data_IF_897256935783
#
_entry.id   IF_897256935783
#
_cell.length_a   1.000
_cell.length_b   1.000
_cell.length_c   1.000
_cell.angle_alpha   90.00
_cell.angle_beta   90.00
_cell.angle_gamma   90.00
#
_symmetry.space_group_name_H-M   'P 1'
#
loop_
_entity.id
_entity.type
_entity.pdbx_description
1 polymer ?
#
# COMPACT_ATOMS: atom_id res chain seq x y z
N UNK A 1 20.39 4.50 32.39
CA UNK A 1 20.41 2.80 31.66
C UNK A 1 18.34 2.92 31.85
N UNK A 2 18.02 3.75 32.28
CA UNK A 2 16.34 3.40 32.38
C UNK A 2 15.60 4.05 31.46
N UNK A 3 16.39 5.65 30.71
CA UNK A 3 15.86 6.23 29.70
C UNK A 3 16.15 5.51 29.00
N UNK A 4 17.24 4.43 28.00
CA UNK A 4 17.44 3.45 27.12
C UNK A 4 16.51 2.99 26.82
N UNK A 5 15.66 1.99 28.47
CA UNK A 5 15.05 1.40 27.94
C UNK A 5 13.81 1.82 27.32
N UNK A 6 13.45 3.18 28.02
CA UNK A 6 12.37 3.48 27.58
C UNK A 6 12.24 4.17 26.13
N UNK A 7 12.64 4.61 25.53
CA UNK A 7 13.38 4.97 23.96
C UNK A 7 13.15 3.13 23.73
N UNK A 8 13.63 2.55 23.64
CA UNK A 8 13.40 0.86 23.01
C UNK A 8 11.80 0.71 22.50
N UNK A 9 11.15 0.40 24.25
CA UNK A 9 10.02 0.64 24.32
C UNK A 9 8.73 1.48 23.55
N UNK A 10 9.49 2.36 22.68
CA UNK A 10 8.56 3.45 22.01
C UNK A 10 8.90 3.29 20.69
N UNK A 11 9.98 2.23 20.50
CA UNK A 11 11.19 1.94 18.95
C UNK A 11 9.82 1.30 17.94
N UNK A 12 9.30 1.87 16.63
CA UNK A 12 8.70 1.57 15.63
C UNK A 12 9.11 0.40 15.09
N UNK A 13 10.29 -0.49 15.33
CA UNK A 13 11.01 -0.81 14.76
C UNK A 13 11.01 -1.57 13.31
N UNK A 14 9.57 -2.34 13.33
CA UNK A 14 9.19 -2.92 12.15
C UNK A 14 7.81 -2.70 12.14
N UNK A 15 7.06 -1.58 12.23
CA UNK A 15 5.40 -1.31 12.49
C UNK A 15 5.38 -1.07 10.76
N UNK A 16 4.03 -2.35 10.91
CA UNK A 16 3.48 -2.08 9.01
C UNK A 16 2.96 -0.37 9.15
N UNK A 17 3.26 -0.25 7.22
CA UNK A 17 2.82 1.16 6.80
C UNK A 17 1.40 1.18 7.99
N UNK A 18 0.65 2.36 8.11
CA UNK A 18 -0.33 3.16 8.07
C UNK A 18 -0.95 3.28 7.05
N UNK A 19 -0.78 2.79 5.80
CA UNK A 19 -1.60 2.67 4.29
C UNK A 19 -2.57 1.31 4.74
N UNK A 20 -1.07 0.55 5.36
CA UNK A 20 -1.33 -1.43 5.11
C UNK A 20 -2.26 -1.64 6.27
N UNK A 21 -2.18 -1.23 7.50
CA UNK A 21 -2.89 -0.91 8.24
C UNK A 21 -4.64 -0.56 8.37
N UNK A 22 -4.61 0.61 7.55
CA UNK A 22 -5.86 1.23 7.53
C UNK A 22 -6.66 0.79 5.87
N UNK A 23 -6.05 -0.28 5.07
CA UNK A 23 -6.80 -1.21 4.22
C UNK A 23 -7.61 -2.00 4.52
N UNK A 24 -8.37 -2.49 4.31
CA UNK A 24 -9.57 -3.41 4.83
C UNK A 24 -8.74 -5.26 4.41
N UNK A 25 -8.06 -4.50 3.18
CA UNK A 25 -7.61 -6.08 2.72
C UNK A 25 -6.19 -6.74 3.32
N UNK A 26 -5.34 -5.56 4.19
CA UNK A 26 -4.04 -5.61 5.07
C UNK A 26 -3.44 -5.45 3.79
N UNK A 27 -3.54 -4.62 2.58
CA UNK A 27 -2.18 -4.74 1.22
C UNK A 27 -0.58 -4.50 1.63
N UNK A 28 -0.11 -4.82 1.50
CA UNK A 28 1.07 -4.33 1.31
C UNK A 28 2.10 -3.83 0.41
N UNK A 29 1.37 -2.57 1.06
CA UNK A 29 1.55 -1.14 0.41
C UNK A 29 3.21 -0.69 -0.14
N UNK A 30 4.01 -1.49 1.37
CA UNK A 30 5.46 -1.02 0.82
C UNK A 30 5.98 -1.68 -0.48
N UNK A 31 5.43 -3.28 -0.41
CA UNK A 31 6.16 -3.91 -1.59
C UNK A 31 5.26 -3.63 -3.09
N UNK A 32 3.97 -3.10 -2.42
CA UNK A 32 3.56 -2.45 -4.11
C UNK A 32 4.02 -1.63 -4.62
N UNK A 33 3.95 -0.12 -4.02
CA UNK A 33 4.77 0.97 -4.05
C UNK A 33 6.22 0.58 -4.47
N UNK A 34 6.87 -0.45 -4.31
CA UNK A 34 8.39 -0.67 -4.43
C UNK A 34 8.52 -1.12 -5.92
N UNK A 35 7.30 -1.94 -6.75
CA UNK A 35 7.20 -2.75 -7.57
C UNK A 35 6.81 -1.93 -8.46
N UNK A 36 5.89 -0.86 -8.10
CA UNK A 36 5.48 0.32 -9.66
C UNK A 36 6.91 1.37 -9.31
N UNK A 37 7.47 1.34 -8.51
CA UNK A 37 8.40 2.23 -8.98
C UNK A 37 9.58 2.09 -9.50
N UNK A 38 9.54 0.60 -9.44
CA UNK A 38 10.53 -0.33 -10.71
C UNK A 38 9.97 -0.26 -12.07
N UNK A 39 8.94 -0.43 -12.00
CA UNK A 39 8.03 0.00 -13.45
C UNK A 39 7.14 -1.69 -13.81
N UNK A 40 7.76 -2.80 -12.73
CA UNK A 40 7.01 -3.60 -12.75
C UNK A 40 5.97 -4.25 -12.20
N UNK A 41 4.80 -3.55 -13.25
CA UNK A 41 3.01 -3.50 -12.90
C UNK A 41 2.64 -4.82 -13.19
N UNK A 42 3.65 -6.16 -13.65
CA UNK A 42 2.68 -7.37 -13.66
C UNK A 42 2.77 -7.82 -12.09
N UNK A 43 4.41 -8.01 -11.57
CA UNK A 43 4.65 -8.08 -10.08
C UNK A 43 3.77 -7.24 -9.12
N UNK A 44 3.83 -5.91 -8.94
CA UNK A 44 3.03 -5.11 -8.27
C UNK A 44 1.00 -5.18 -8.67
N UNK A 45 0.64 -5.47 -9.72
CA UNK A 45 -0.76 -6.50 -10.08
C UNK A 45 -0.62 -7.63 -9.62
N UNK A 46 0.02 -8.24 -9.41
CA UNK A 46 0.36 -9.84 -8.76
C UNK A 46 -0.21 -9.98 -6.91
N UNK A 47 1.13 -8.84 -6.22
CA UNK A 47 0.73 -8.04 -4.88
C UNK A 47 -0.46 -7.77 -4.63
N UNK A 48 -1.18 -6.74 -5.62
CA UNK A 48 -2.37 -6.86 -5.04
C UNK A 48 -3.23 -7.69 -5.45
N UNK A 49 -3.72 -8.13 -6.51
CA UNK A 49 -4.49 -9.53 -6.59
C UNK A 49 -4.75 -10.46 -5.33
N UNK A 50 -3.75 -10.48 -5.40
CA UNK A 50 -3.32 -11.84 -3.94
C UNK A 50 -4.36 -11.26 -2.21
N UNK A 51 -4.01 -9.72 -2.45
CA UNK A 51 -4.76 -9.16 -0.98
C UNK A 51 -6.37 -8.93 -1.51
N UNK A 52 -6.75 -8.53 -2.48
CA UNK A 52 -8.06 -8.17 -2.55
C UNK A 52 -8.95 -9.34 -2.83
N UNK A 53 -8.59 -10.10 -3.90
CA UNK A 53 -9.26 -10.87 -4.76
C UNK A 53 -10.15 -10.71 -6.45
N UNK A 54 -10.34 -9.60 -6.05
CA UNK A 54 -11.32 -8.59 -7.15
C UNK A 54 -10.72 -7.48 -7.25
N UNK A 55 -9.30 -7.47 -8.25
CA UNK A 55 -8.65 -5.91 -8.35
C UNK A 55 -9.35 -4.83 -9.09
N UNK A 56 -10.00 -5.34 -10.03
CA UNK A 56 -10.61 -3.97 -10.58
C UNK A 56 -11.67 -3.87 -10.21
N UNK A 57 -12.55 -4.75 -9.48
CA UNK A 57 -14.03 -4.19 -8.52
C UNK A 57 -13.19 -3.50 -7.48
N UNK A 58 -12.24 -3.91 -6.46
CA UNK A 58 -11.97 -3.04 -5.50
C UNK A 58 -11.42 -1.77 -5.54
N UNK A 59 -10.32 -1.23 -7.24
CA UNK A 59 -9.87 0.03 -7.34
C UNK A 59 -10.86 0.81 -7.66
N UNK A 60 -11.98 0.01 -8.45
CA UNK A 60 -13.47 1.30 -8.53
C UNK A 60 -14.23 1.84 -7.50
N UNK A 61 -14.12 0.49 -6.33
CA UNK A 61 -15.46 0.88 -5.21
C UNK A 61 -14.25 1.77 -3.88
N UNK A 62 -12.84 1.37 -3.71
CA UNK A 62 -12.13 2.01 -2.61
C UNK A 62 -12.31 3.51 -2.45
N UNK A 63 -12.60 3.65 -1.12
CA UNK A 63 -13.37 4.89 -0.68
C UNK A 63 -12.22 5.52 -0.27
N UNK A 64 -10.69 5.03 -0.45
CA UNK A 64 -9.46 5.51 -0.14
C UNK A 64 -9.14 5.64 1.65
N UNK A 65 -9.12 4.82 2.19
CA UNK A 65 -9.20 4.95 3.55
C UNK A 65 -7.56 5.32 4.22
N UNK A 66 -6.93 5.07 3.00
CA UNK A 66 -5.34 4.70 3.34
C UNK A 66 -4.87 6.74 3.22
N UNK A 67 -5.33 7.30 2.17
CA UNK A 67 -5.66 9.27 2.77
C UNK A 67 -5.43 9.36 3.55
N UNK A 68 -6.59 9.21 4.58
CA UNK A 68 -6.76 10.00 5.52
C UNK A 68 -5.44 9.59 6.56
N UNK A 69 -5.13 8.56 6.70
CA UNK A 69 -4.04 8.04 7.76
C UNK A 69 -2.35 7.96 7.33
N UNK A 70 -2.25 8.86 5.91
CA UNK A 70 -1.06 9.00 5.21
C UNK A 70 -0.34 10.12 5.70
N UNK A 71 0.86 9.80 6.53
CA UNK A 71 1.64 10.86 7.00
C UNK A 71 2.36 12.43 6.42
N UNK A 72 2.20 11.60 4.90
CA UNK A 72 2.52 12.89 4.09
C UNK A 72 1.31 13.98 3.71
N UNK A 73 0.68 14.12 4.66
CA UNK A 73 -0.96 14.82 4.62
C UNK A 73 -0.24 15.83 5.85
N UNK A 74 0.61 15.72 6.39
CA UNK A 74 0.79 16.85 7.77
C UNK A 74 2.10 18.12 6.96
N UNK A 75 2.90 17.42 5.42
CA UNK A 75 3.89 17.76 5.02
C UNK A 75 3.75 18.18 3.50
N UNK A 76 2.95 16.98 3.11
CA UNK A 76 2.29 17.91 1.17
C UNK A 76 1.34 17.13 1.15
N UNK A 77 1.16 16.72 -0.02
CA UNK A 77 0.01 15.48 -0.11
C UNK A 77 0.01 14.24 -0.03
N UNK A 78 -0.69 13.77 0.76
CA UNK A 78 -1.00 12.25 0.82
C UNK A 78 -1.16 11.58 -0.15
N UNK A 79 -0.77 10.27 -0.53
CA UNK A 79 -0.31 9.64 -1.77
C UNK A 79 -2.16 8.92 -2.09
N UNK A 80 -1.72 9.51 -3.88
CA UNK A 80 -3.14 8.66 -4.25
C UNK A 80 -3.20 7.04 -4.31
N UNK A 81 -3.49 6.32 -3.51
CA UNK A 81 -3.08 4.76 -3.45
C UNK A 81 -4.29 3.91 -4.84
N UNK A 82 -5.13 4.95 -4.94
CA UNK A 82 -6.51 4.51 -6.03
C UNK A 82 -5.83 4.71 -7.47
N UNK A 83 -5.02 5.87 -7.86
CA UNK A 83 -4.45 6.36 -9.30
C UNK A 83 -3.36 5.22 -9.49
N UNK A 84 -2.52 4.27 -8.22
CA UNK A 84 -1.73 3.43 -8.51
C UNK A 84 -2.04 2.09 -8.52
N UNK A 85 -3.33 1.95 -7.89
CA UNK A 85 -4.04 0.64 -8.30
C UNK A 85 -4.87 0.46 -9.82
N UNK A 86 -5.33 1.43 -10.10
CA UNK A 86 -5.27 1.93 -11.52
C UNK A 86 -4.54 1.74 -12.83
N UNK A 87 -3.25 2.42 -12.26
CA UNK A 87 -2.13 2.09 -13.08
C UNK A 87 -1.38 0.57 -13.04
N UNK A 88 -1.79 0.37 -11.71
CA UNK A 88 -1.31 -1.13 -12.27
C UNK A 88 -2.15 -2.14 -12.75
N UNK A 89 -2.96 -2.28 -12.78
CA UNK A 89 -3.88 -2.49 -13.50
C UNK A 89 -3.75 -2.34 -15.00
N UNK A 90 -4.07 -0.83 -15.16
CA UNK A 90 -3.73 -0.69 -16.75
C UNK A 90 -2.63 -0.95 -17.53
N UNK A 91 -1.59 -0.83 -16.84
CA UNK A 91 -0.09 -1.64 -17.38
C UNK A 91 0.18 -2.97 -17.30
N UNK A 92 -0.27 -3.74 -15.90
CA UNK A 92 -0.31 -5.03 -16.35
C UNK A 92 -0.58 -5.30 -17.60
N UNK A 93 -0.01 -6.43 -18.69
CA UNK A 93 0.67 -7.17 -19.58
C UNK A 93 -0.27 -8.08 -19.24
N UNK A 94 -0.26 -9.09 -17.71
CA UNK A 94 -0.68 -10.25 -17.91
C UNK A 94 -1.76 -9.93 -16.69
N UNK A 95 -3.20 -10.30 -17.12
CA UNK A 95 -4.22 -10.30 -15.91
C UNK A 95 -5.00 -11.38 -15.75
N UNK A 96 -4.33 -12.50 -16.66
CA UNK A 96 -5.03 -13.50 -16.11
C UNK A 96 -5.03 -14.64 -14.96
N UNK A 97 -5.71 -15.30 -14.23
CA UNK A 97 -5.53 -15.95 -13.88
C UNK A 97 -4.66 -17.40 -13.66
N UNK A 98 -4.23 -17.64 -13.20
CA UNK A 98 -3.36 -18.67 -13.17
C UNK A 98 -4.10 -20.13 -12.32
#
# INVERSE_FOLDING_TARGET
>A
MEEAKRKIETCLQNEPAYCTVACPFQLNMRDFIEKMQRGAFNAAFKVYRNAVGFPEIVAELCPQPCRAVCPRAKTDAPISVKLLEKASIRYARNINPI
#
